data_IF_933140920434
#
_entry.id   IF_933140920434
#
_cell.length_a   1.000
_cell.length_b   1.000
_cell.length_c   1.000
_cell.angle_alpha   90.00
_cell.angle_beta   90.00
_cell.angle_gamma   90.00
#
_symmetry.space_group_name_H-M   'P 1'
#
loop_
_entity.id
_entity.type
_entity.pdbx_description
1 polymer ?
2 water ?
#
# COMPACT_ATOMS: atom_id res chain seq x y z
N UNK A 1 28.94 -22.14 -15.91
CA UNK A 1 30.10 -21.66 -15.11
C UNK A 1 30.43 -20.21 -15.44
N UNK A 2 30.79 -19.96 -16.69
CA UNK A 2 31.13 -18.61 -17.14
C UNK A 2 29.93 -17.66 -17.07
N UNK A 3 28.78 -18.11 -17.57
CA UNK A 3 27.57 -17.29 -17.55
C UNK A 3 27.22 -16.89 -16.12
N UNK A 4 27.40 -17.82 -15.18
CA UNK A 4 27.11 -17.55 -13.78
C UNK A 4 28.11 -16.56 -13.20
N UNK A 5 29.35 -16.62 -13.69
CA UNK A 5 30.39 -15.71 -13.23
C UNK A 5 30.04 -14.31 -13.74
N UNK A 6 29.59 -14.23 -14.99
CA UNK A 6 29.19 -12.97 -15.60
C UNK A 6 28.03 -12.34 -14.83
N UNK A 7 27.03 -13.15 -14.48
CA UNK A 7 25.87 -12.65 -13.75
C UNK A 7 26.28 -12.21 -12.35
N UNK A 8 27.23 -12.93 -11.77
CA UNK A 8 27.73 -12.59 -10.44
C UNK A 8 28.41 -11.22 -10.48
N UNK A 9 29.26 -11.02 -11.48
CA UNK A 9 29.98 -9.75 -11.65
C UNK A 9 29.03 -8.59 -11.98
N UNK A 10 28.08 -8.85 -12.87
CA UNK A 10 27.12 -7.83 -13.28
C UNK A 10 26.25 -7.33 -12.12
N UNK A 11 25.79 -8.23 -11.26
CA UNK A 11 24.96 -7.81 -10.14
C UNK A 11 25.78 -7.02 -9.11
N UNK A 12 27.02 -7.43 -8.88
CA UNK A 12 27.87 -6.72 -7.94
C UNK A 12 28.13 -5.31 -8.47
N UNK A 13 28.43 -5.22 -9.76
CA UNK A 13 28.69 -3.93 -10.39
C UNK A 13 27.49 -2.99 -10.24
N UNK A 14 26.29 -3.51 -10.47
CA UNK A 14 25.09 -2.70 -10.36
C UNK A 14 24.89 -2.26 -8.92
N UNK A 15 25.09 -3.17 -7.97
CA UNK A 15 24.92 -2.85 -6.56
C UNK A 15 25.87 -1.71 -6.17
N UNK A 16 27.11 -1.79 -6.63
CA UNK A 16 28.10 -0.76 -6.33
C UNK A 16 27.73 0.55 -7.00
N UNK A 17 27.32 0.50 -8.27
CA UNK A 17 26.95 1.72 -8.98
C UNK A 17 25.71 2.37 -8.37
N UNK A 18 24.67 1.57 -8.17
CA UNK A 18 23.42 2.05 -7.59
C UNK A 18 23.65 2.89 -6.33
N UNK A 19 24.43 2.35 -5.39
CA UNK A 19 24.73 3.04 -4.14
C UNK A 19 25.41 4.41 -4.33
N UNK A 20 25.95 4.67 -5.52
CA UNK A 20 26.62 5.94 -5.79
C UNK A 20 25.73 6.91 -6.55
N UNK A 21 24.56 6.44 -6.96
CA UNK A 21 23.64 7.27 -7.71
C UNK A 21 22.87 8.21 -6.80
N UNK A 22 22.62 9.42 -7.29
CA UNK A 22 21.89 10.42 -6.52
C UNK A 22 20.40 10.11 -6.61
N UNK A 23 19.62 10.69 -5.70
CA UNK A 23 18.19 10.45 -5.72
C UNK A 23 17.73 9.35 -4.77
N UNK A 24 18.66 8.75 -4.04
CA UNK A 24 18.30 7.69 -3.10
C UNK A 24 17.31 8.26 -2.09
N UNK A 25 16.08 7.73 -2.08
CA UNK A 25 15.04 8.20 -1.15
C UNK A 25 15.48 8.09 0.31
N UNK A 26 15.03 9.02 1.13
CA UNK A 26 15.35 9.00 2.54
C UNK A 26 14.17 8.35 3.25
N UNK A 27 14.43 7.68 4.37
CA UNK A 27 13.36 7.00 5.10
C UNK A 27 12.43 7.95 5.86
N UNK A 28 11.14 7.95 5.49
CA UNK A 28 10.07 8.77 6.08
C UNK A 28 9.77 8.36 7.51
N UNK A 29 9.38 9.34 8.33
CA UNK A 29 9.02 9.05 9.71
C UNK A 29 7.56 8.62 9.65
N UNK A 30 7.24 7.53 10.33
CA UNK A 30 5.87 7.01 10.32
C UNK A 30 4.92 7.92 11.09
N UNK A 31 3.77 8.24 10.49
CA UNK A 31 2.76 9.10 11.12
C UNK A 31 2.36 8.63 12.52
N UNK A 32 2.18 9.58 13.43
CA UNK A 32 1.81 9.33 14.82
C UNK A 32 0.61 8.39 14.98
N UNK A 33 0.75 7.40 15.86
CA UNK A 33 -0.34 6.46 16.10
C UNK A 33 -0.36 5.26 15.18
N UNK A 34 0.27 5.38 14.02
CA UNK A 34 0.29 4.28 13.06
C UNK A 34 1.40 3.28 13.30
N UNK A 35 1.07 2.01 13.12
CA UNK A 35 2.04 0.94 13.25
C UNK A 35 2.22 0.49 11.81
N UNK A 36 3.38 -0.07 11.48
CA UNK A 36 3.58 -0.52 10.11
C UNK A 36 4.12 -1.93 10.03
N UNK A 37 3.52 -2.70 9.14
CA UNK A 37 3.89 -4.09 8.94
C UNK A 37 4.55 -4.18 7.57
N UNK A 38 5.87 -4.00 7.55
CA UNK A 38 6.66 -4.05 6.32
C UNK A 38 7.94 -4.85 6.53
N UNK A 39 8.17 -5.81 5.65
CA UNK A 39 9.36 -6.65 5.71
C UNK A 39 10.12 -6.54 4.39
N UNK A 40 11.46 -6.61 4.44
CA UNK A 40 12.27 -6.52 3.23
C UNK A 40 11.76 -7.53 2.20
N UNK A 41 11.63 -7.11 0.94
CA UNK A 41 11.16 -8.02 -0.09
C UNK A 41 9.65 -8.10 -0.25
N UNK A 42 8.92 -7.48 0.67
CA UNK A 42 7.47 -7.46 0.62
C UNK A 42 7.04 -6.05 0.24
N UNK A 43 6.49 -5.90 -0.96
CA UNK A 43 6.08 -4.59 -1.44
C UNK A 43 4.70 -4.13 -0.92
N UNK A 44 3.75 -5.04 -0.79
CA UNK A 44 2.43 -4.68 -0.29
C UNK A 44 2.31 -4.76 1.23
N UNK A 45 2.77 -3.73 1.91
CA UNK A 45 2.73 -3.69 3.37
C UNK A 45 1.38 -3.22 3.91
N UNK A 46 1.20 -3.35 5.22
CA UNK A 46 -0.04 -2.92 5.84
C UNK A 46 0.27 -1.98 7.00
N UNK A 47 -0.64 -1.03 7.24
CA UNK A 47 -0.49 -0.08 8.34
C UNK A 47 -1.75 -0.18 9.20
N UNK A 48 -1.60 0.01 10.51
CA UNK A 48 -2.73 -0.08 11.41
C UNK A 48 -2.65 0.96 12.53
N UNK A 49 -3.80 1.39 13.02
CA UNK A 49 -3.87 2.34 14.12
C UNK A 49 -5.24 2.19 14.75
N UNK A 50 -5.35 2.49 16.03
CA UNK A 50 -6.64 2.40 16.69
C UNK A 50 -7.27 3.79 16.68
N UNK A 51 -8.59 3.82 16.76
CA UNK A 51 -9.35 5.06 16.78
C UNK A 51 -10.45 4.77 17.79
N UNK A 52 -10.10 4.80 19.07
CA UNK A 52 -11.08 4.48 20.08
C UNK A 52 -11.37 3.00 19.97
N UNK A 53 -12.63 2.63 19.84
CA UNK A 53 -12.98 1.23 19.72
C UNK A 53 -12.73 0.66 18.32
N UNK A 54 -12.50 1.53 17.34
CA UNK A 54 -12.27 1.03 16.00
C UNK A 54 -10.80 0.84 15.69
N UNK A 55 -10.53 0.01 14.69
CA UNK A 55 -9.16 -0.20 14.25
C UNK A 55 -9.19 0.23 12.79
N UNK A 56 -8.16 0.96 12.37
CA UNK A 56 -8.09 1.43 11.00
C UNK A 56 -6.94 0.65 10.36
N UNK A 57 -7.22 -0.02 9.25
CA UNK A 57 -6.20 -0.83 8.58
C UNK A 57 -5.98 -0.38 7.15
N UNK A 58 -4.71 -0.18 6.80
CA UNK A 58 -4.30 0.23 5.47
C UNK A 58 -3.54 -0.92 4.83
N UNK A 59 -4.05 -1.46 3.73
CA UNK A 59 -3.40 -2.57 3.04
C UNK A 59 -3.15 -2.19 1.59
N UNK A 60 -1.89 -2.09 1.18
CA UNK A 60 -1.57 -1.77 -0.21
C UNK A 60 -2.04 -2.96 -1.04
N UNK A 61 -2.67 -2.70 -2.18
CA UNK A 61 -3.17 -3.78 -3.01
C UNK A 61 -2.53 -3.83 -4.40
N UNK A 62 -1.70 -2.85 -4.73
CA UNK A 62 -1.06 -2.86 -6.03
C UNK A 62 -0.68 -1.51 -6.61
N UNK A 63 -0.19 -1.56 -7.84
CA UNK A 63 0.23 -0.39 -8.61
C UNK A 63 -0.46 -0.64 -9.94
N UNK A 64 -0.99 0.40 -10.58
CA UNK A 64 -1.72 0.14 -11.82
C UNK A 64 -1.56 1.07 -13.02
N UNK A 65 -2.16 0.62 -14.12
CA UNK A 65 -2.21 1.31 -15.41
C UNK A 65 -0.91 1.93 -15.89
N UNK A 66 -0.69 1.88 -17.21
CA UNK A 66 0.50 2.49 -17.79
C UNK A 66 0.42 3.91 -17.27
N UNK A 67 1.55 4.49 -16.88
CA UNK A 67 1.49 5.83 -16.32
C UNK A 67 2.83 6.53 -16.17
N UNK A 68 2.82 7.83 -16.43
CA UNK A 68 4.02 8.64 -16.28
C UNK A 68 4.15 8.85 -14.78
N UNK A 69 3.00 8.98 -14.12
CA UNK A 69 2.93 9.17 -12.68
C UNK A 69 2.50 7.85 -12.04
N UNK A 70 3.25 7.41 -11.04
CA UNK A 70 2.97 6.15 -10.35
C UNK A 70 1.75 6.26 -9.43
N UNK A 71 0.74 5.43 -9.68
CA UNK A 71 -0.47 5.43 -8.85
C UNK A 71 -0.60 4.09 -8.13
N UNK A 72 -0.76 4.15 -6.81
CA UNK A 72 -0.90 2.94 -6.00
C UNK A 72 -2.33 2.72 -5.52
N UNK A 73 -2.71 1.46 -5.40
CA UNK A 73 -4.04 1.13 -4.92
C UNK A 73 -3.92 0.53 -3.53
N UNK A 74 -4.90 0.81 -2.69
CA UNK A 74 -4.90 0.28 -1.34
C UNK A 74 -6.32 0.27 -0.81
N UNK A 75 -6.54 -0.55 0.21
CA UNK A 75 -7.83 -0.65 0.85
C UNK A 75 -7.68 -0.06 2.24
N UNK A 76 -8.69 0.67 2.67
CA UNK A 76 -8.69 1.25 4.00
C UNK A 76 -9.90 0.64 4.70
N UNK A 77 -9.65 -0.12 5.76
CA UNK A 77 -10.75 -0.72 6.50
C UNK A 77 -10.94 -0.06 7.85
N UNK A 78 -12.19 0.18 8.21
CA UNK A 78 -12.53 0.76 9.49
C UNK A 78 -13.38 -0.32 10.13
N UNK A 79 -12.82 -0.98 11.13
CA UNK A 79 -13.47 -2.10 11.80
C UNK A 79 -13.95 -1.78 13.20
N UNK A 80 -15.19 -2.14 13.48
CA UNK A 80 -15.79 -1.88 14.78
C UNK A 80 -17.02 -2.77 14.95
N UNK A 81 -17.14 -3.38 16.13
CA UNK A 81 -18.28 -4.23 16.42
C UNK A 81 -18.48 -5.41 15.48
N UNK A 82 -17.39 -5.98 14.99
CA UNK A 82 -17.50 -7.12 14.10
C UNK A 82 -17.88 -6.79 12.66
N UNK A 83 -17.90 -5.51 12.32
CA UNK A 83 -18.25 -5.09 10.96
C UNK A 83 -17.17 -4.16 10.42
N UNK A 84 -17.16 -3.95 9.11
CA UNK A 84 -16.16 -3.07 8.53
C UNK A 84 -16.65 -2.23 7.36
N UNK A 85 -16.16 -1.00 7.30
CA UNK A 85 -16.45 -0.08 6.22
C UNK A 85 -15.14 -0.20 5.44
N UNK A 86 -15.22 -0.61 4.18
CA UNK A 86 -14.03 -0.80 3.37
C UNK A 86 -13.95 0.16 2.18
N UNK A 87 -12.94 1.02 2.20
CA UNK A 87 -12.71 2.01 1.15
C UNK A 87 -11.67 1.53 0.14
N UNK A 88 -12.09 1.41 -1.12
CA UNK A 88 -11.17 1.00 -2.17
C UNK A 88 -10.59 2.31 -2.65
N UNK A 89 -9.29 2.49 -2.48
CA UNK A 89 -8.68 3.75 -2.87
C UNK A 89 -7.37 3.65 -3.62
N UNK A 90 -6.91 4.80 -4.08
CA UNK A 90 -5.64 4.88 -4.79
C UNK A 90 -5.01 6.23 -4.47
N UNK A 91 -3.68 6.26 -4.45
CA UNK A 91 -2.96 7.49 -4.16
C UNK A 91 -2.50 8.11 -5.47
N UNK A 92 -3.00 9.30 -5.76
CA UNK A 92 -2.65 10.01 -6.98
C UNK A 92 -2.12 11.38 -6.58
N UNK A 93 -0.81 11.54 -6.74
CA UNK A 93 -0.10 12.78 -6.40
C UNK A 93 -0.34 13.24 -4.97
N UNK A 94 0.11 12.44 -4.01
CA UNK A 94 -0.04 12.79 -2.61
C UNK A 94 -1.44 12.88 -2.05
N UNK A 95 -2.45 12.55 -2.84
CA UNK A 95 -3.83 12.61 -2.35
C UNK A 95 -4.55 11.28 -2.47
N UNK A 96 -5.49 11.05 -1.56
CA UNK A 96 -6.29 9.83 -1.58
C UNK A 96 -7.50 10.03 -2.48
N UNK A 97 -7.76 9.06 -3.34
CA UNK A 97 -8.90 9.12 -4.22
C UNK A 97 -9.78 7.92 -3.87
N UNK A 98 -11.04 8.17 -3.54
CA UNK A 98 -11.93 7.08 -3.20
C UNK A 98 -12.50 6.50 -4.50
N UNK A 99 -12.30 5.21 -4.73
CA UNK A 99 -12.81 4.58 -5.93
C UNK A 99 -14.06 3.77 -5.62
N UNK A 100 -14.08 3.16 -4.44
CA UNK A 100 -15.21 2.34 -4.01
C UNK A 100 -15.40 2.44 -2.50
N UNK A 101 -16.63 2.20 -2.07
CA UNK A 101 -16.98 2.20 -0.65
C UNK A 101 -17.89 1.00 -0.47
N UNK A 102 -17.41 0.00 0.26
CA UNK A 102 -18.18 -1.21 0.52
C UNK A 102 -18.42 -1.34 2.01
N UNK A 103 -19.46 -2.08 2.35
CA UNK A 103 -19.75 -2.35 3.74
C UNK A 103 -19.74 -3.86 3.92
N UNK A 104 -19.04 -4.32 4.95
CA UNK A 104 -18.95 -5.75 5.21
C UNK A 104 -19.52 -6.09 6.58
N UNK A 105 -20.64 -6.81 6.59
CA UNK A 105 -21.26 -7.21 7.84
C UNK A 105 -20.36 -8.21 8.55
N UNK A 106 -19.70 -9.06 7.77
CA UNK A 106 -18.80 -10.06 8.33
C UNK A 106 -17.40 -9.46 8.39
N UNK A 107 -17.13 -8.73 9.47
CA UNK A 107 -15.84 -8.09 9.65
C UNK A 107 -14.68 -9.07 9.60
N UNK A 108 -14.90 -10.27 10.12
CA UNK A 108 -13.87 -11.29 10.13
C UNK A 108 -13.49 -11.63 8.70
N UNK A 109 -14.49 -11.74 7.83
CA UNK A 109 -14.22 -12.03 6.43
C UNK A 109 -13.51 -10.83 5.82
N UNK A 110 -13.94 -9.63 6.20
CA UNK A 110 -13.33 -8.41 5.68
C UNK A 110 -11.84 -8.36 5.99
N UNK A 111 -11.46 -8.81 7.18
CA UNK A 111 -10.06 -8.81 7.60
C UNK A 111 -9.25 -9.95 6.99
N UNK A 112 -9.92 -11.05 6.68
CA UNK A 112 -9.26 -12.21 6.10
C UNK A 112 -8.65 -11.84 4.75
N UNK A 113 -7.35 -12.06 4.61
CA UNK A 113 -6.69 -11.73 3.35
C UNK A 113 -6.30 -12.96 2.52
N UNK A 114 -6.81 -14.14 2.87
CA UNK A 114 -6.48 -15.34 2.10
C UNK A 114 -7.05 -15.25 0.68
N UNK A 115 -6.54 -16.07 -0.23
CA UNK A 115 -7.04 -16.05 -1.61
C UNK A 115 -8.51 -16.43 -1.60
N UNK A 116 -8.87 -17.38 -0.74
CA UNK A 116 -10.26 -17.82 -0.63
C UNK A 116 -11.16 -16.69 -0.12
N UNK A 117 -10.68 -15.94 0.86
CA UNK A 117 -11.46 -14.82 1.40
C UNK A 117 -11.66 -13.77 0.32
N UNK A 118 -10.63 -13.52 -0.49
CA UNK A 118 -10.75 -12.54 -1.56
C UNK A 118 -11.83 -12.94 -2.55
N UNK A 119 -11.87 -14.21 -2.92
CA UNK A 119 -12.86 -14.65 -3.87
C UNK A 119 -14.29 -14.49 -3.34
N UNK A 120 -14.50 -14.84 -2.08
CA UNK A 120 -15.82 -14.71 -1.48
C UNK A 120 -16.28 -13.26 -1.46
N UNK A 121 -15.38 -12.36 -1.11
CA UNK A 121 -15.73 -10.94 -1.08
C UNK A 121 -15.94 -10.36 -2.48
N UNK A 122 -15.36 -10.98 -3.50
CA UNK A 122 -15.51 -10.48 -4.86
C UNK A 122 -16.94 -10.67 -5.38
N UNK A 123 -17.71 -11.49 -4.68
CA UNK A 123 -19.10 -11.76 -5.07
C UNK A 123 -20.08 -10.86 -4.33
N UNK A 124 -19.57 -10.04 -3.41
CA UNK A 124 -20.43 -9.15 -2.63
C UNK A 124 -20.66 -7.81 -3.31
N UNK A 125 -21.68 -7.10 -2.86
CA UNK A 125 -22.02 -5.79 -3.39
C UNK A 125 -20.80 -4.90 -3.21
N UNK A 126 -20.43 -4.18 -4.26
CA UNK A 126 -19.26 -3.32 -4.22
C UNK A 126 -19.59 -1.85 -4.00
N UNK A 127 -20.81 -1.59 -3.55
CA UNK A 127 -21.24 -0.22 -3.33
C UNK A 127 -21.57 0.47 -4.64
N UNK A 128 -22.08 1.71 -4.59
CA UNK A 128 -22.43 2.45 -5.81
C UNK A 128 -21.21 3.07 -6.49
N UNK A 129 -21.41 3.47 -7.74
CA UNK A 129 -20.38 4.13 -8.53
C UNK A 129 -20.32 5.52 -7.88
N UNK A 130 -19.15 5.93 -7.42
CA UNK A 130 -19.01 7.23 -6.78
C UNK A 130 -19.60 8.38 -7.59
N UNK A 131 -19.62 8.21 -8.91
CA UNK A 131 -20.15 9.22 -9.81
C UNK A 131 -21.66 9.39 -9.69
N UNK A 132 -22.34 8.44 -9.05
CA UNK A 132 -23.78 8.56 -8.90
C UNK A 132 -24.16 9.12 -7.54
N UNK A 133 -23.18 9.65 -6.82
CA UNK A 133 -23.42 10.21 -5.50
C UNK A 133 -23.20 11.71 -5.47
N UNK A 134 -24.08 12.41 -4.77
CA UNK A 134 -23.98 13.85 -4.65
C UNK A 134 -22.82 14.23 -3.73
N UNK A 135 -22.32 15.45 -3.87
CA UNK A 135 -21.21 15.92 -3.05
C UNK A 135 -21.44 15.81 -1.55
N UNK A 136 -22.64 16.11 -1.07
CA UNK A 136 -22.86 16.04 0.37
C UNK A 136 -22.49 14.67 0.95
N UNK A 137 -22.75 13.61 0.18
CA UNK A 137 -22.45 12.27 0.65
C UNK A 137 -20.96 11.98 0.53
N UNK A 138 -20.43 12.20 -0.67
CA UNK A 138 -19.02 11.97 -0.94
C UNK A 138 -18.12 12.78 0.00
N UNK A 139 -18.47 14.04 0.23
CA UNK A 139 -17.67 14.89 1.10
C UNK A 139 -17.72 14.38 2.54
N UNK A 140 -18.86 13.84 2.94
CA UNK A 140 -18.99 13.32 4.29
C UNK A 140 -18.06 12.11 4.45
N UNK A 141 -17.95 11.29 3.41
CA UNK A 141 -17.05 10.13 3.45
C UNK A 141 -15.61 10.60 3.59
N UNK A 142 -15.22 11.60 2.79
CA UNK A 142 -13.85 12.13 2.85
C UNK A 142 -13.54 12.73 4.23
N UNK A 143 -14.49 13.46 4.81
CA UNK A 143 -14.31 14.05 6.14
C UNK A 143 -14.19 12.96 7.22
N UNK A 144 -14.95 11.88 7.06
CA UNK A 144 -14.92 10.75 7.97
C UNK A 144 -13.51 10.13 7.96
N UNK A 145 -12.94 9.97 6.77
CA UNK A 145 -11.60 9.41 6.65
C UNK A 145 -10.55 10.38 7.19
N UNK A 146 -10.74 11.66 6.93
CA UNK A 146 -9.80 12.66 7.41
C UNK A 146 -9.76 12.73 8.94
N UNK A 147 -10.91 12.59 9.59
CA UNK A 147 -10.96 12.63 11.05
C UNK A 147 -10.19 11.46 11.65
N UNK A 148 -9.92 10.45 10.84
CA UNK A 148 -9.19 9.28 11.30
C UNK A 148 -7.74 9.26 10.83
N UNK A 149 -7.26 10.39 10.31
CA UNK A 149 -5.88 10.45 9.86
C UNK A 149 -5.62 10.04 8.42
N UNK A 150 -6.66 9.57 7.72
CA UNK A 150 -6.49 9.18 6.33
C UNK A 150 -6.65 10.44 5.51
N UNK A 151 -5.55 11.18 5.40
CA UNK A 151 -5.52 12.45 4.70
C UNK A 151 -4.32 12.54 3.76
N UNK A 152 -4.06 13.74 3.25
CA UNK A 152 -2.95 13.95 2.32
C UNK A 152 -1.60 13.67 2.96
N UNK A 153 -1.52 13.88 4.26
CA UNK A 153 -0.28 13.62 4.99
C UNK A 153 0.04 12.14 4.92
N UNK A 154 -0.97 11.30 5.16
CA UNK A 154 -0.79 9.86 5.12
C UNK A 154 -0.54 9.40 3.69
N UNK A 155 -1.27 9.97 2.75
CA UNK A 155 -1.10 9.61 1.35
C UNK A 155 0.32 9.94 0.94
N UNK A 156 0.80 11.07 1.44
CA UNK A 156 2.14 11.54 1.16
C UNK A 156 3.17 10.58 1.76
N UNK A 157 2.89 10.09 2.96
CA UNK A 157 3.79 9.15 3.61
C UNK A 157 3.87 7.83 2.85
N UNK A 158 2.74 7.40 2.30
CA UNK A 158 2.69 6.16 1.54
C UNK A 158 3.58 6.18 0.30
N UNK A 159 3.58 7.29 -0.43
CA UNK A 159 4.42 7.41 -1.63
C UNK A 159 5.88 7.42 -1.21
N UNK A 160 6.20 8.28 -0.25
CA UNK A 160 7.56 8.38 0.26
C UNK A 160 8.08 7.05 0.81
N UNK A 161 7.28 6.38 1.63
CA UNK A 161 7.72 5.10 2.18
C UNK A 161 7.89 4.04 1.08
N UNK A 162 6.98 4.03 0.12
CA UNK A 162 7.05 3.07 -0.98
C UNK A 162 8.31 3.24 -1.81
N UNK A 163 8.70 4.49 -2.06
CA UNK A 163 9.90 4.75 -2.84
C UNK A 163 11.13 4.27 -2.09
N UNK A 164 11.17 4.57 -0.81
CA UNK A 164 12.30 4.17 0.01
C UNK A 164 12.42 2.65 0.11
N UNK A 165 11.30 1.96 0.32
CA UNK A 165 11.36 0.51 0.44
C UNK A 165 11.62 -0.15 -0.92
N UNK A 166 11.15 0.47 -1.99
CA UNK A 166 11.38 -0.08 -3.32
C UNK A 166 12.89 -0.07 -3.56
N UNK A 167 13.52 1.03 -3.18
CA UNK A 167 14.96 1.22 -3.33
C UNK A 167 15.71 0.18 -2.51
N UNK A 168 15.24 -0.05 -1.29
CA UNK A 168 15.87 -1.04 -0.42
C UNK A 168 15.65 -2.44 -0.99
N UNK A 169 14.45 -2.71 -1.49
CA UNK A 169 14.15 -4.02 -2.06
C UNK A 169 15.01 -4.28 -3.29
N UNK A 170 15.26 -3.23 -4.06
CA UNK A 170 16.07 -3.34 -5.27
C UNK A 170 17.50 -3.73 -4.94
N UNK A 171 18.07 -3.12 -3.92
CA UNK A 171 19.44 -3.43 -3.53
C UNK A 171 19.53 -4.83 -2.92
N UNK A 172 18.50 -5.22 -2.19
CA UNK A 172 18.48 -6.54 -1.57
C UNK A 172 18.32 -7.57 -2.69
N UNK A 173 17.59 -7.18 -3.73
CA UNK A 173 17.36 -8.02 -4.91
C UNK A 173 18.71 -8.31 -5.57
N UNK A 174 19.48 -7.26 -5.84
CA UNK A 174 20.80 -7.41 -6.46
C UNK A 174 21.71 -8.31 -5.64
N UNK A 175 21.77 -8.04 -4.34
CA UNK A 175 22.60 -8.80 -3.42
C UNK A 175 22.22 -10.28 -3.31
N UNK A 176 20.93 -10.56 -3.20
CA UNK A 176 20.51 -11.95 -3.08
C UNK A 176 20.74 -12.73 -4.38
N UNK A 177 20.60 -12.08 -5.53
CA UNK A 177 20.84 -12.78 -6.79
C UNK A 177 22.33 -13.04 -6.93
N UNK A 178 23.14 -12.08 -6.49
CA UNK A 178 24.59 -12.21 -6.54
C UNK A 178 25.03 -13.42 -5.70
N UNK A 179 24.52 -13.51 -4.47
CA UNK A 179 24.86 -14.62 -3.59
C UNK A 179 24.39 -15.94 -4.19
N UNK A 180 23.19 -15.93 -4.75
CA UNK A 180 22.59 -17.12 -5.35
C UNK A 180 23.43 -17.66 -6.51
N UNK A 181 23.85 -16.77 -7.39
CA UNK A 181 24.64 -17.15 -8.55
C UNK A 181 26.10 -17.45 -8.19
N UNK A 182 26.45 -17.18 -6.94
CA UNK A 182 27.80 -17.43 -6.44
C UNK A 182 27.77 -18.63 -5.48
#
# INVERSE_FOLDING_TARGET
AVSDQRLSEATLRELEDERQRAGLPEKPEIPEGWTIDRKPGVTHFTMRKSHGDEEIILQLTGEDRSNEEITRTLDVLVVNGGKALVFGMSVEDGEFVINNVCFRHDGKLALDTSAEAQFQKSQLYMGPDLADLEDHLVDSFTSYLSARGVNDTLANFIDQFSLWSEQADYEEWLSSINKFVS
#
